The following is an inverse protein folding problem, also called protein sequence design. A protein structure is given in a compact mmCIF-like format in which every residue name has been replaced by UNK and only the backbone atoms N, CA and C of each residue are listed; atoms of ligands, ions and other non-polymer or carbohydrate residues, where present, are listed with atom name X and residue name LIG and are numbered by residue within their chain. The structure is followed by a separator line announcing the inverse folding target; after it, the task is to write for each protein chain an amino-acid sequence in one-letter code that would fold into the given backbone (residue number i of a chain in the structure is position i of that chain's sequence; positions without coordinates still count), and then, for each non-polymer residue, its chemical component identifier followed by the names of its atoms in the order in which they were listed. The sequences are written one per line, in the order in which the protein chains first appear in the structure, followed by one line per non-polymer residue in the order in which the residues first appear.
data_IF_744802681731
#
_entry.id   IF_744802681731
#
_cell.length_a   1.000
_cell.length_b   1.000
_cell.length_c   1.000
_cell.angle_alpha   90.00
_cell.angle_beta   90.00
_cell.angle_gamma   90.00
#
_symmetry.space_group_name_H-M   'P 1'
#
loop_
_entity.id
_entity.type
_entity.pdbx_description
1 polymer ?
#
# COMPACT_ATOMS: atom_id res chain seq x y z
N UNK A 1 -1.43 7.01 -18.67
CA UNK A 1 -1.56 8.15 -17.81
C UNK A 1 -1.52 7.83 -15.81
N UNK A 2 -0.92 8.50 -15.26
CA UNK A 2 -0.43 7.89 -13.57
C UNK A 2 -1.55 8.51 -12.87
N UNK A 3 -2.65 8.11 -11.84
CA UNK A 3 -2.75 8.35 -11.02
C UNK A 3 -2.23 7.61 -9.80
N UNK A 4 -1.98 8.65 -8.19
CA UNK A 4 -1.31 8.11 -7.38
C UNK A 4 -2.23 8.29 -6.08
N UNK A 5 -2.53 6.99 -5.66
CA UNK A 5 -2.97 6.47 -4.61
C UNK A 5 -2.21 6.92 -3.00
N UNK A 6 -3.00 7.83 -2.14
CA UNK A 6 -1.62 7.85 -0.83
C UNK A 6 -2.49 7.39 -0.07
N UNK A 7 -2.09 6.95 1.24
CA UNK A 7 -2.43 6.27 2.51
C UNK A 7 -1.74 6.15 3.16
N UNK A 8 -2.46 6.01 4.54
CA UNK A 8 -1.53 5.51 5.97
C UNK A 8 -1.27 4.30 5.84
N UNK A 9 -0.36 3.58 6.75
CA UNK A 9 0.05 1.56 6.82
C UNK A 9 -0.30 0.71 5.86
N UNK A 10 0.77 0.03 5.51
CA UNK A 10 0.46 -1.45 4.42
C UNK A 10 -0.99 -2.03 5.35
N UNK A 11 -0.24 -2.67 5.94
CA UNK A 11 -2.00 -3.60 6.34
C UNK A 11 -2.71 -2.55 7.61
N UNK A 12 -3.17 -1.35 7.09
CA UNK A 12 -4.34 -0.54 7.41
C UNK A 12 -5.69 -0.46 6.22
N UNK A 13 -6.69 -0.44 7.04
CA UNK A 13 -7.90 -0.25 6.24
C UNK A 13 -7.72 0.90 5.37
N UNK A 14 -6.92 2.04 5.51
CA UNK A 14 -6.54 3.07 4.56
C UNK A 14 -5.81 2.80 3.09
N UNK A 15 -5.36 1.60 3.71
CA UNK A 15 -4.83 0.78 2.32
C UNK A 15 -5.14 -0.16 1.56
N UNK A 16 -6.65 -0.64 2.38
CA UNK A 16 -7.40 -1.80 1.91
C UNK A 16 -8.06 -1.17 0.80
N UNK A 17 -9.11 0.21 1.54
CA UNK A 17 -9.60 1.16 0.35
C UNK A 17 -9.10 1.52 -0.82
N UNK A 18 -7.97 2.00 -0.76
CA UNK A 18 -7.03 1.37 -1.83
C UNK A 18 -6.86 0.81 -2.78
N UNK A 19 -6.97 -0.22 -2.41
CA UNK A 19 -7.02 -1.58 -3.38
C UNK A 19 -7.63 -1.85 -3.60
N UNK A 20 -9.18 -1.67 -2.83
CA UNK A 20 -10.29 -1.87 -3.24
C UNK A 20 -10.76 -1.09 -4.75
N UNK A 21 -10.52 0.29 -4.07
CA UNK A 21 -10.58 1.37 -5.36
C UNK A 21 -9.93 1.03 -6.62
N UNK A 22 -8.92 0.58 -6.96
CA UNK A 22 -8.05 0.01 -7.70
C UNK A 22 -8.65 -1.47 -8.39
N UNK A 23 -9.01 -2.03 -7.53
CA UNK A 23 -9.95 -3.13 -8.08
C UNK A 23 -10.89 -2.66 -9.22
N UNK A 24 -11.59 -1.79 -8.54
CA UNK A 24 -12.88 -1.51 -9.05
C UNK A 24 -12.73 -0.75 -10.47
N UNK A 25 -11.75 0.02 -10.48
CA UNK A 25 -11.31 0.54 -11.65
C UNK A 25 -10.91 -0.17 -12.64
N UNK A 26 -10.24 -1.62 -12.25
CA UNK A 26 -9.59 -2.51 -12.95
C UNK A 26 -10.96 -3.20 -13.77
N UNK A 27 -11.76 -3.21 -13.06
CA UNK A 27 -13.25 -4.58 -13.72
C UNK A 27 -14.07 -3.99 -14.11
N UNK A 28 -14.47 -2.51 -13.67
CA UNK A 28 -15.53 -1.60 -14.11
C UNK A 28 -15.57 -1.06 -15.21
N UNK A 29 -14.33 0.03 -15.19
CA UNK A 29 -13.91 0.83 -16.08
C UNK A 29 -12.76 1.03 -17.15
N UNK A 30 -11.78 -0.18 -16.29
CA UNK A 30 -10.39 -0.02 -17.37
C UNK A 30 -10.51 -0.98 -18.74
N UNK A 31 -11.59 -1.51 -18.56
CA UNK A 31 -12.24 -2.87 -19.66
C UNK A 31 -12.91 -1.49 -20.99
N UNK A 32 -13.60 -0.64 -20.78
CA UNK A 32 -14.98 0.17 -21.05
C UNK A 32 -14.38 1.73 -21.35
N UNK A 33 -12.98 1.55 -20.99
CA UNK A 33 -12.80 3.42 -21.87
C UNK A 33 -11.15 3.20 -22.71
N UNK A 34 -11.50 3.91 -23.55
CA UNK A 34 -9.87 3.81 -24.67
C UNK A 34 -8.54 4.24 -24.26
N UNK A 35 -8.78 5.34 -22.96
CA UNK A 35 -7.60 5.71 -22.66
C UNK A 35 -7.31 5.29 -21.15
N UNK A 36 -6.54 4.10 -21.08
CA UNK A 36 -6.11 3.24 -20.18
C UNK A 36 -5.26 4.25 -18.64
N UNK A 37 -5.85 4.58 -17.47
CA UNK A 37 -4.77 5.12 -16.27
C UNK A 37 -4.29 3.77 -15.64
N UNK A 38 -3.30 3.90 -15.33
CA UNK A 38 -2.46 3.13 -14.11
C UNK A 38 -2.57 4.15 -12.74
N UNK A 39 -3.17 3.12 -11.83
CA UNK A 39 -3.15 3.65 -10.55
C UNK A 39 -2.01 2.83 -9.97
N UNK A 40 -1.44 3.96 -9.26
CA UNK A 40 -0.04 3.42 -8.53
C UNK A 40 -0.19 3.58 -7.42
N UNK A 41 -0.87 2.62 -6.49
CA UNK A 41 -0.80 2.90 -4.86
C UNK A 41 0.53 3.19 -3.98
N UNK A 42 0.70 4.24 -3.73
CA UNK A 42 1.54 4.44 -2.85
C UNK A 42 2.35 4.02 -1.54
N UNK A 43 3.49 3.92 -1.41
CA UNK A 43 3.40 3.24 0.50
C UNK A 43 3.57 4.23 1.26
N UNK A 44 4.05 5.26 0.95
CA UNK A 44 4.12 6.30 2.16
C UNK A 44 2.39 7.32 2.29
N UNK A 45 2.00 7.26 3.42
CA UNK A 45 0.84 8.07 3.81
C UNK A 45 0.74 9.39 2.74
N UNK A 46 1.69 9.99 2.40
CA UNK A 46 1.64 11.17 1.61
C UNK A 46 2.96 11.69 1.12
N UNK A 47 3.13 12.34 0.06
CA UNK A 47 4.89 12.82 -0.45
C UNK A 47 5.07 13.33 1.12
N UNK A 48 6.65 13.05 1.07
CA UNK A 48 6.80 13.96 1.92
C UNK A 48 7.24 15.61 2.49
N UNK A 49 6.92 15.70 3.95
CA UNK A 49 6.47 17.15 3.72
C UNK A 49 5.12 17.41 3.12
N UNK A 50 4.13 16.71 3.14
CA UNK A 50 2.96 17.49 2.51
C UNK A 50 2.16 16.33 3.19
N UNK A 51 0.62 17.07 2.90
CA UNK A 51 -0.95 16.32 4.08
C UNK A 51 -2.11 17.01 3.24
N UNK A 52 -3.85 16.35 3.61
CA UNK A 52 -4.26 16.89 3.32
C UNK A 52 -5.55 15.90 3.80
N UNK A 53 -6.48 16.21 3.71
CA UNK A 53 -7.77 15.97 4.36
C UNK A 53 -8.07 14.53 4.55
N UNK A 54 -7.24 13.93 4.05
CA UNK A 54 -6.98 12.37 4.28
C UNK A 54 -6.82 12.35 5.61
N UNK A 55 -5.46 13.00 6.09
CA UNK A 55 -4.71 12.69 7.82
C UNK A 55 -6.15 12.72 9.20
N UNK A 56 -6.70 14.26 8.55
CA UNK A 56 -8.13 14.40 10.02
C UNK A 56 -8.94 13.10 10.01
N UNK A 57 -9.20 12.09 8.70
CA UNK A 57 -10.28 11.45 8.50
C UNK A 57 -10.10 10.43 9.12
N UNK A 58 -8.68 9.97 9.03
CA UNK A 58 -8.05 9.00 9.53
C UNK A 58 -7.52 8.55 10.94
N UNK A 59 -7.04 10.02 11.76
CA UNK A 59 -7.10 10.73 12.72
C UNK A 59 -8.10 10.23 13.70
N UNK A 60 -9.53 10.26 13.21
CA UNK A 60 -10.74 10.17 13.66
C UNK A 60 -11.32 7.94 13.45
N UNK A 61 -10.68 7.75 12.92
CA UNK A 61 -10.84 6.47 12.64
C UNK A 61 -11.81 5.72 10.93
N UNK A 62 -11.72 7.01 10.32
CA UNK A 62 -12.81 6.83 8.92
C UNK A 62 -11.44 6.11 8.36
N UNK A 63 -11.32 5.15 7.41
CA UNK A 63 -10.83 4.51 5.68
C UNK A 63 -10.76 6.04 4.90
N UNK A 64 -9.48 6.49 4.29
CA UNK A 64 -9.56 7.84 4.16
C UNK A 64 -8.17 7.34 3.54
N UNK A 65 -8.41 8.21 1.81
CA UNK A 65 -7.26 7.97 0.68
C UNK A 65 -7.15 9.15 0.17
N UNK A 66 -5.65 9.39 -0.52
CA UNK A 66 -5.81 10.59 -1.27
C UNK A 66 -5.19 10.23 -2.57
N UNK A 67 -6.23 11.19 -3.91
CA UNK A 67 -5.52 11.10 -4.93
C UNK A 67 -4.57 11.98 -5.64
N UNK A 68 -3.51 11.74 -6.26
CA UNK A 68 -2.69 13.07 -6.33
C UNK A 68 -2.47 12.83 -7.80
N UNK A 69 -2.21 13.93 -8.37
CA UNK A 69 -1.60 13.64 -9.78
C UNK A 69 -0.30 13.27 -9.90
N UNK A 70 0.24 12.49 -10.90
CA UNK A 70 2.01 11.59 -11.14
C UNK A 70 2.57 13.09 -11.59
N UNK A 71 1.99 14.09 -12.13
CA UNK A 71 2.65 15.03 -12.89
C UNK A 71 2.01 16.46 -12.21
N UNK A 72 2.48 17.29 -10.94
CA UNK A 72 1.54 18.08 -10.04
C UNK A 72 1.58 19.75 -10.89
N UNK A 73 2.87 19.51 -11.73
CA UNK A 73 2.77 20.80 -12.44
C UNK A 73 3.68 20.78 -13.91
N UNK A 74 3.39 21.53 -15.08
CA UNK A 74 3.52 21.42 -16.55
C UNK A 74 4.80 21.93 -16.96
N UNK A 75 5.85 20.49 -16.55
CA UNK A 75 6.76 20.79 -16.86
C UNK A 75 7.36 19.13 -16.64
N UNK A 76 6.46 17.90 -15.75
CA UNK A 76 6.47 17.00 -15.26
C UNK A 76 7.12 15.97 -15.38
N UNK A 77 9.10 16.65 -15.34
CA UNK A 77 10.14 15.78 -14.99
C UNK A 77 10.98 16.40 -13.60
N UNK A 78 10.46 15.47 -12.43
CA UNK A 78 11.39 15.42 -11.46
C UNK A 78 12.78 15.68 -11.24
N UNK A 79 13.50 14.99 -12.16
CA UNK A 79 15.05 15.00 -12.62
C UNK A 79 14.90 16.55 -13.45
N UNK A 80 14.84 17.25 -13.55
CA UNK A 80 14.78 18.82 -14.55
C UNK A 80 15.66 19.33 -13.32
N UNK A 81 16.75 20.11 -13.35
CA UNK A 81 17.26 20.75 -12.61
C UNK A 81 16.43 22.22 -12.26
N UNK A 82 16.08 22.29 -11.22
CA UNK A 82 15.16 23.50 -10.30
C UNK A 82 13.79 22.71 -10.46
N UNK A 83 13.53 21.65 -10.37
CA UNK A 83 12.40 21.41 -9.79
C UNK A 83 12.12 21.63 -8.40
N UNK A 84 11.19 22.44 -8.17
CA UNK A 84 10.52 22.84 -7.17
C UNK A 84 8.96 22.64 -7.01
N UNK A 85 8.69 21.47 -6.22
CA UNK A 85 7.33 20.95 -5.66
C UNK A 85 6.50 22.22 -4.51
N UNK A 86 5.90 23.12 -5.57
CA UNK A 86 5.08 24.35 -5.23
C UNK A 86 3.71 23.59 -4.22
N UNK A 87 3.76 24.72 -3.22
CA UNK A 87 2.38 24.85 -1.92
C UNK A 87 1.44 25.26 -2.62
N UNK A 88 0.24 24.90 -2.73
CA UNK A 88 -0.46 25.76 -3.06
C UNK A 88 -0.83 27.00 -2.04
N UNK A 89 -1.36 28.41 -2.53
CA UNK A 89 -1.63 29.58 -1.78
C UNK A 89 -2.54 29.78 -1.97
N UNK A 90 -3.10 31.18 -1.51
CA UNK A 90 -4.09 32.09 -1.36
C UNK A 90 -4.18 32.54 -2.92
N UNK A 91 -2.86 32.68 -3.59
CA UNK A 91 -2.87 33.46 -4.71
C UNK A 91 -2.95 32.42 -6.02
N UNK A 92 -3.08 31.35 -5.68
CA UNK A 92 -2.97 30.57 -6.71
C UNK A 92 -4.57 30.96 -7.54
N UNK A 93 -4.33 30.68 -8.68
CA UNK A 93 -4.91 30.80 -10.15
C UNK A 93 -5.64 29.93 -10.50
N UNK A 94 -6.37 29.73 -11.51
CA UNK A 94 -7.10 28.44 -12.26
C UNK A 94 -6.48 28.28 -13.62
N UNK A 95 -5.85 29.32 -14.23
CA UNK A 95 -5.14 29.96 -15.27
C UNK A 95 -4.69 31.18 -15.89
N UNK A 96 -4.23 31.10 -16.98
CA UNK A 96 -3.87 32.49 -17.47
C UNK A 96 -5.10 33.30 -19.00
N UNK A 97 -5.45 34.55 -19.27
CA UNK A 97 -5.80 34.83 -19.98
C UNK A 97 -4.61 35.39 -20.66
N UNK A 98 -4.57 34.62 -22.01
CA UNK A 98 -3.43 34.83 -23.18
C UNK A 98 -3.71 35.73 -23.78
N UNK A 99 -5.00 36.45 -24.41
CA UNK A 99 -5.41 37.61 -25.21
C UNK A 99 -5.90 38.51 -24.79
N UNK A 100 -6.14 38.85 -23.28
CA UNK A 100 -6.89 39.40 -22.67
C UNK A 100 -7.81 40.03 -22.72
N UNK A 101 -9.03 39.16 -22.69
CA UNK A 101 -9.82 39.60 -23.58
C UNK A 101 -10.99 39.40 -22.41
N UNK A 102 -10.42 39.03 -21.27
CA UNK A 102 -11.28 38.98 -19.90
C UNK A 102 -11.54 37.38 -19.44
N UNK A 103 -11.45 36.34 -20.53
CA UNK A 103 -11.75 35.00 -20.69
C UNK A 103 -10.57 34.28 -20.36
N UNK A 104 -10.13 33.14 -19.51
CA UNK A 104 -9.21 32.50 -19.27
C UNK A 104 -9.06 31.40 -20.16
N UNK A 105 -7.87 31.30 -21.58
CA UNK A 105 -7.71 30.31 -22.60
C UNK A 105 -6.30 29.15 -22.09
N UNK A 106 -6.01 29.48 -21.24
CA UNK A 106 -4.79 28.70 -20.74
C UNK A 106 -5.23 28.17 -19.32
N UNK A 107 -5.22 26.86 -19.53
CA UNK A 107 -6.00 26.17 -17.91
C UNK A 107 -4.06 25.68 -17.22
N UNK A 108 -4.09 25.61 -15.65
CA UNK A 108 -3.39 24.56 -14.94
C UNK A 108 -3.85 23.73 -14.57
N UNK A 109 -5.19 23.44 -15.08
CA UNK A 109 -5.25 21.81 -14.60
C UNK A 109 -5.68 21.12 -15.60
N UNK A 110 -5.22 20.13 -16.00
CA UNK A 110 -5.73 19.32 -16.85
C UNK A 110 -6.93 18.37 -16.48
N UNK A 111 -8.15 19.20 -17.58
CA UNK A 111 -9.59 18.86 -17.09
C UNK A 111 -9.52 17.11 -17.41
N UNK A 112 -8.85 16.52 -18.72
CA UNK A 112 -9.58 15.08 -18.78
C UNK A 112 -8.27 14.18 -17.65
N UNK A 113 -7.20 14.33 -17.74
CA UNK A 113 -6.50 13.96 -15.90
C UNK A 113 -8.13 14.39 -14.64
N UNK A 114 -8.31 15.50 -14.67
CA UNK A 114 -9.39 16.06 -13.70
C UNK A 114 -10.65 15.00 -13.68
N UNK A 115 -11.32 14.42 -15.06
CA UNK A 115 -12.67 14.14 -14.95
C UNK A 115 -12.42 12.24 -15.10
N UNK A 116 -10.93 11.71 -15.62
CA UNK A 116 -10.43 10.77 -15.19
C UNK A 116 -10.59 10.24 -13.76
N UNK A 117 -9.59 11.36 -12.75
CA UNK A 117 -9.57 11.00 -11.56
C UNK A 117 -11.15 10.97 -10.14
N UNK A 118 -11.89 12.13 -10.93
CA UNK A 118 -13.77 11.90 -10.89
C UNK A 118 -14.37 10.36 -11.21
N UNK A 119 -14.59 9.89 -12.31
CA UNK A 119 -14.87 8.26 -12.78
C UNK A 119 -14.17 7.49 -11.83
N UNK A 120 -12.85 7.39 -11.38
CA UNK A 120 -12.46 6.36 -10.30
C UNK A 120 -13.02 6.74 -9.16
N UNK A 121 -12.92 7.56 -8.25
CA UNK A 121 -13.21 7.98 -7.35
C UNK A 121 -15.00 7.62 -7.11
N UNK A 122 -15.59 8.46 -8.33
CA UNK A 122 -17.15 7.68 -8.24
C UNK A 122 -17.39 6.63 -8.62
N UNK A 123 -17.02 5.58 -9.38
CA UNK A 123 -16.90 4.27 -9.42
C UNK A 123 -16.99 3.06 -7.85
N UNK A 124 -15.96 3.93 -7.45
CA UNK A 124 -15.34 3.32 -6.03
C UNK A 124 -16.60 3.49 -4.93
N UNK A 125 -16.91 4.87 -5.03
CA UNK A 125 -17.99 5.55 -4.18
C UNK A 125 -19.02 4.87 -4.45
N UNK A 126 -19.84 4.30 -5.54
CA UNK A 126 -20.62 3.93 -6.10
C UNK A 126 -20.72 2.10 -5.91
N UNK A 127 -19.47 1.39 -5.94
CA UNK A 127 -19.35 0.40 -5.77
C UNK A 127 -19.86 0.06 -4.36
N UNK A 128 -19.16 0.80 -3.62
CA UNK A 128 -18.89 0.68 -2.08
C UNK A 128 -20.28 1.01 -1.63
N UNK A 129 -20.94 1.96 -2.10
CA UNK A 129 -22.54 2.24 -1.19
C UNK A 129 -23.22 1.46 -2.03
N UNK A 130 -23.00 1.26 -2.95
CA UNK A 130 -24.44 -0.57 -3.74
C UNK A 130 -24.19 -1.69 -3.02
N UNK A 131 -22.73 -2.44 -2.96
CA UNK A 131 -21.71 -3.43 -2.18
C UNK A 131 -22.72 -4.00 -0.93
N UNK A 132 -23.16 -5.28 -0.83
CA UNK A 132 -23.27 -5.58 0.96
C UNK A 132 -22.43 -5.46 1.67
N UNK A 133 -22.90 -5.27 2.68
CA UNK A 133 -22.12 -5.85 4.17
C UNK A 133 -20.88 -6.29 4.07
N UNK A 134 -19.61 -6.25 4.39
CA UNK A 134 -18.70 -6.71 4.43
C UNK A 134 -18.68 -8.25 4.93
N UNK A 135 -18.16 -9.81 4.99
CA UNK A 135 -17.77 -10.47 6.13
C UNK A 135 -17.05 -9.73 7.32
N UNK A 136 -17.84 -10.40 8.06
CA UNK A 136 -17.30 -10.24 9.16
C UNK A 136 -15.71 -10.19 10.28
N UNK A 137 -15.63 -11.42 9.70
CA UNK A 137 -14.33 -12.14 9.63
C UNK A 137 -14.06 -12.81 8.55
N UNK A 138 -12.54 -13.58 8.47
CA UNK A 138 -11.96 -14.31 8.00
C UNK A 138 -11.07 -14.65 8.61
N UNK A 139 -11.25 -16.53 8.61
CA UNK A 139 -9.62 -17.13 9.45
C UNK A 139 -8.72 -17.76 7.96
N UNK A 140 -7.56 -18.39 7.94
CA UNK A 140 -6.87 -19.05 6.91
C UNK A 140 -5.66 -19.99 7.68
N UNK A 141 -6.00 -21.18 7.15
CA UNK A 141 -5.10 -21.90 7.37
C UNK A 141 -4.42 -22.63 6.19
N UNK A 142 -2.96 -23.17 6.50
CA UNK A 142 -2.61 -23.70 5.17
C UNK A 142 -2.60 -25.07 5.51
N UNK A 143 -3.19 -25.54 4.23
CA UNK A 143 -2.78 -27.15 3.72
C UNK A 143 -2.38 -27.75 2.51
N UNK A 144 -1.02 -28.04 3.21
CA UNK A 144 0.24 -28.08 1.90
C UNK A 144 0.49 -27.33 0.86
N UNK A 145 0.01 -27.16 -0.09
CA UNK A 145 0.16 -26.25 -1.11
C UNK A 145 -0.84 -25.19 -1.52
N UNK A 146 -1.91 -25.24 -0.52
CA UNK A 146 -3.19 -24.69 -0.35
C UNK A 146 -3.60 -23.91 0.56
N UNK A 147 -4.36 -23.09 0.49
CA UNK A 147 -4.81 -22.12 2.00
C UNK A 147 -6.27 -22.50 2.03
N UNK A 148 -6.82 -22.95 3.27
CA UNK A 148 -8.25 -23.03 3.71
C UNK A 148 -9.06 -21.82 4.01
N UNK A 149 -9.86 -21.28 3.65
CA UNK A 149 -10.42 -20.26 4.18
C UNK A 149 -11.38 -20.26 4.85
N UNK A 150 -11.91 -19.68 5.92
CA UNK A 150 -13.38 -19.36 5.91
C UNK A 150 -14.04 -17.95 6.82
N UNK A 151 -14.64 -18.08 5.92
CA UNK A 151 -15.41 -16.61 5.43
C UNK A 151 -16.81 -16.83 6.59
N UNK A 152 -16.57 -15.61 7.25
CA UNK A 152 -17.76 -16.14 8.56
C UNK A 152 -18.49 -14.29 7.59
N UNK A 153 -19.67 -14.66 7.00
CA UNK A 153 -20.83 -13.94 6.34
C UNK A 153 -21.49 -13.65 7.24
N UNK A 154 -22.66 -12.96 7.57
CA UNK A 154 -23.65 -13.29 8.38
C UNK A 154 -25.20 -13.11 7.31
N UNK A 155 -24.75 -12.73 6.25
CA UNK A 155 -25.47 -12.36 5.24
C UNK A 155 -25.74 -13.48 4.10
N UNK A 156 -24.67 -14.57 4.47
CA UNK A 156 -25.29 -15.81 3.67
C UNK A 156 -25.38 -15.74 2.22
N UNK A 157 -24.57 -14.68 1.62
CA UNK A 157 -24.85 -14.13 0.21
C UNK A 157 -24.27 -15.35 -1.06
N UNK A 158 -23.65 -16.20 -0.61
CA UNK A 158 -22.78 -17.39 -1.42
C UNK A 158 -22.27 -17.35 -2.14
N UNK A 159 -22.02 -15.82 -2.52
CA UNK A 159 -20.70 -15.84 -3.75
C UNK A 159 -19.45 -14.97 -2.96
N UNK A 160 -18.45 -15.51 -3.01
CA UNK A 160 -17.25 -14.41 -2.51
C UNK A 160 -16.32 -13.93 -3.11
N UNK A 161 -15.02 -13.07 -2.84
CA UNK A 161 -14.12 -12.60 -3.34
C UNK A 161 -13.09 -12.46 -2.28
N UNK A 162 -11.75 -13.75 -2.63
CA UNK A 162 -10.41 -13.67 -1.87
C UNK A 162 -9.50 -13.52 -2.28
N UNK A 163 -8.81 -12.11 -1.93
CA UNK A 163 -7.52 -11.29 -2.24
C UNK A 163 -6.16 -12.19 -1.63
N UNK A 164 -5.38 -12.23 -2.00
CA UNK A 164 -4.43 -12.34 -1.26
C UNK A 164 -3.00 -11.29 -2.42
N UNK A 165 -2.57 -11.19 -1.55
CA UNK A 165 -1.04 -10.48 -1.04
C UNK A 165 -0.21 -10.81 -0.39
N UNK A 166 1.20 -10.55 -1.19
CA UNK A 166 2.46 -10.87 0.11
C UNK A 166 2.27 -9.00 1.30
N UNK A 167 3.23 -9.70 2.27
CA UNK A 167 2.65 -8.81 3.41
C UNK A 167 3.07 -7.02 3.12
N UNK A 168 3.87 -6.84 2.55
CA UNK A 168 4.77 -5.58 2.03
C UNK A 168 4.38 -5.14 0.73
N UNK A 169 3.45 -5.30 0.00
CA UNK A 169 2.88 -5.28 -1.55
C UNK A 169 1.88 -4.34 -1.37
N UNK A 170 1.71 -3.35 -1.55
CA UNK A 170 0.31 -2.51 -2.24
C UNK A 170 -0.28 -3.02 -2.74
N UNK A 171 -0.28 -3.93 -3.55
CA UNK A 171 -1.62 -4.36 -4.41
C UNK A 171 -1.97 -5.84 -3.98
N UNK A 172 -3.25 -6.13 -4.61
CA UNK A 172 -3.69 -7.69 -4.41
C UNK A 172 -2.60 -8.46 -5.44
N UNK A 173 -1.76 -9.56 -5.40
CA UNK A 173 -1.35 -10.25 -5.80
C UNK A 173 -2.11 -11.03 -6.39
N UNK A 174 -3.33 -11.75 -6.26
CA UNK A 174 -4.16 -12.84 -7.06
C UNK A 174 -5.58 -12.23 -5.93
N UNK A 175 -6.88 -12.37 -6.65
CA UNK A 175 -8.44 -12.43 -6.26
C UNK A 175 -9.01 -13.92 -6.54
N UNK A 176 -9.49 -14.50 -5.65
CA UNK A 176 -9.99 -16.19 -5.71
C UNK A 176 -11.70 -15.38 -5.85
N UNK A 177 -12.73 -15.97 -6.59
CA UNK A 177 -14.33 -15.90 -6.63
C UNK A 177 -14.21 -17.51 -6.08
N UNK A 178 -15.15 -17.67 -5.45
CA UNK A 178 -15.62 -18.91 -4.77
C UNK A 178 -17.08 -18.65 -4.00
N UNK A 179 -17.80 -19.88 -4.39
CA UNK A 179 -19.28 -20.09 -4.20
C UNK A 179 -19.58 -20.27 -2.69
N UNK A 180 -18.69 -20.78 -1.71
CA UNK A 180 -18.62 -21.45 -0.37
C UNK A 180 -17.93 -20.52 0.35
N UNK A 181 -18.33 -20.65 2.17
CA UNK A 181 -17.96 -20.00 3.27
C UNK A 181 -16.67 -20.63 3.43
N UNK A 182 -16.40 -21.79 3.38
CA UNK A 182 -15.17 -22.16 3.53
C UNK A 182 -14.86 -23.21 2.19
N UNK A 183 -13.60 -22.59 1.66
CA UNK A 183 -12.89 -23.29 0.74
C UNK A 183 -11.53 -23.62 1.08
N UNK A 184 -11.23 -24.25 -0.18
CA UNK A 184 -9.48 -24.65 -0.48
C UNK A 184 -9.04 -24.14 -1.64
N UNK A 185 -8.36 -22.97 -1.68
CA UNK A 185 -7.63 -22.20 -2.67
C UNK A 185 -6.24 -23.00 -3.12
N UNK A 186 -6.23 -23.29 -4.05
CA UNK A 186 -4.64 -23.88 -4.51
C UNK A 186 -4.20 -22.11 -4.83
N UNK A 187 -2.72 -22.54 -4.13
CA UNK A 187 -1.78 -21.26 -4.37
C UNK A 187 -0.50 -21.72 -5.07
N UNK A 188 0.12 -20.26 -5.66
CA UNK A 188 1.89 -20.34 -5.87
C UNK A 188 2.30 -19.89 -4.81
N UNK A 189 2.52 -20.28 -3.90
CA UNK A 189 3.10 -19.28 -2.54
C UNK A 189 4.34 -19.46 -2.70
N UNK A 190 4.80 -18.20 -2.51
CA UNK A 190 6.90 -18.45 -1.61
C UNK A 190 6.57 -19.47 -0.25
N UNK A 191 6.91 -20.28 -0.10
CA UNK A 191 7.51 -20.67 1.36
C UNK A 191 8.26 -19.75 2.08
N UNK A 192 8.35 -19.38 3.37
CA UNK A 192 9.19 -18.40 3.78
C UNK A 192 9.02 -17.30 3.90
N UNK A 193 7.73 -16.80 3.16
CA UNK A 193 7.03 -15.25 3.21
C UNK A 193 5.80 -15.32 3.92
N UNK A 194 5.29 -14.13 4.31
CA UNK A 194 3.87 -13.98 4.98
C UNK A 194 3.14 -13.00 4.19
N UNK A 195 1.89 -13.41 3.97
CA UNK A 195 0.72 -13.34 2.96
C UNK A 195 -0.52 -12.71 3.42
N UNK A 196 -1.20 -11.51 3.55
CA UNK A 196 -2.43 -11.05 3.62
C UNK A 196 -3.67 -11.47 2.87
N UNK A 197 -4.30 -11.78 3.83
CA UNK A 197 -5.26 -12.63 2.98
C UNK A 197 -6.83 -11.70 3.66
N UNK A 198 -7.79 -11.31 2.57
CA UNK A 198 -8.81 -10.91 3.04
C UNK A 198 -9.96 -11.39 1.79
N UNK A 199 -11.43 -11.00 2.58
CA UNK A 199 -12.53 -11.59 1.54
C UNK A 199 -13.45 -10.43 1.35
N UNK A 200 -14.51 -10.52 0.43
CA UNK A 200 -15.35 -9.71 0.11
C UNK A 200 -16.57 -10.63 -0.24
N UNK A 201 -18.12 -10.19 0.57
CA UNK A 201 -19.54 -10.70 0.15
C UNK A 201 -19.71 -9.79 -1.64
N UNK A 202 -20.28 -11.06 -2.32
CA UNK A 202 -20.53 -10.29 -3.70
C UNK A 202 -22.21 -10.38 -3.10
N UNK A 203 -23.44 -9.42 -4.32
CA UNK A 203 -24.51 -9.73 -3.73
C UNK A 203 -24.89 -10.39 -5.63
N UNK A 204 -26.57 -10.18 -5.38
CA UNK A 204 -27.05 -11.11 -6.32
C UNK A 204 -26.60 -9.75 -8.08
N UNK A 205 -26.59 -8.53 -8.06
CA UNK A 205 -26.16 -7.74 -9.19
C UNK A 205 -24.95 -7.72 -9.27
N UNK A 206 -23.81 -8.50 -8.63
CA UNK A 206 -22.51 -8.96 -8.77
C UNK A 206 -21.68 -7.57 -8.30
N UNK A 207 -22.25 -7.31 -7.34
CA UNK A 207 -21.16 -6.04 -6.54
C UNK A 207 -20.90 -6.68 -5.23
N UNK A 208 -19.35 -6.31 -5.52
CA UNK A 208 -18.74 -6.90 -4.43
C UNK A 208 -18.56 -5.69 -3.40
N UNK A 209 -18.40 -6.20 -1.81
CA UNK A 209 -18.65 -5.86 -0.69
C UNK A 209 -16.99 -4.93 -0.36
N UNK A 210 -17.04 -3.85 0.71
CA UNK A 210 -15.67 -3.49 1.02
C UNK A 210 -15.37 -5.21 1.20
N UNK A 211 -13.53 -5.08 1.70
CA UNK A 211 -13.21 -6.44 2.21
C UNK A 211 -13.14 -6.41 3.53
N UNK A 212 -13.20 -7.75 4.17
CA UNK A 212 -12.76 -7.73 5.80
C UNK A 212 -11.59 -7.37 5.97
N UNK A 213 -11.12 -7.26 7.19
CA UNK A 213 -9.70 -7.09 7.86
C UNK A 213 -8.98 -8.40 7.46
N UNK A 214 -7.81 -7.87 7.39
CA UNK A 214 -6.27 -8.60 6.60
C UNK A 214 -6.18 -9.39 7.35
N UNK A 215 -6.05 -11.20 6.96
CA UNK A 215 -5.50 -12.06 7.65
C UNK A 215 -4.02 -12.53 7.31
N UNK A 216 -3.16 -12.44 8.27
CA UNK A 216 -1.66 -12.99 8.21
C UNK A 216 -1.64 -14.77 7.96
N UNK A 217 -0.78 -15.09 7.00
CA UNK A 217 -0.64 -16.21 7.16
C UNK A 217 1.14 -16.49 6.68
N UNK A 218 1.43 -16.89 7.49
CA UNK A 218 2.88 -17.05 7.34
C UNK A 218 2.92 -18.39 6.22
N UNK A 219 3.52 -18.84 5.02
CA UNK A 219 3.53 -19.61 3.83
C UNK A 219 4.48 -20.98 4.47
N UNK A 220 4.01 -21.69 5.16
CA UNK A 220 5.12 -23.02 5.68
C UNK A 220 6.06 -23.82 4.55
N UNK A 221 7.24 -24.46 4.25
CA UNK A 221 7.14 -25.61 3.40
C UNK A 221 6.90 -26.19 3.89
N UNK A 222 6.16 -27.38 2.97
CA UNK A 222 5.59 -29.02 3.15
C UNK A 222 6.51 -29.71 3.03
N UNK A 223 7.97 -29.14 3.70
CA UNK A 223 8.86 -30.51 3.64
C UNK A 223 9.61 -30.28 5.18
N UNK A 224 10.35 -31.14 5.39
CA UNK A 224 11.09 -31.52 6.76
C UNK A 224 12.13 -30.42 6.81
N UNK A 225 12.59 -29.48 6.73
CA UNK A 225 13.43 -28.34 7.10
C UNK A 225 12.95 -27.75 8.71
N UNK A 226 13.05 -27.84 9.62
CA UNK A 226 13.31 -27.00 10.80
C UNK A 226 13.83 -25.50 10.27
N UNK A 227 12.98 -24.24 10.50
CA UNK A 227 13.29 -23.00 10.00
C UNK A 227 13.69 -22.09 10.72
N UNK A 228 15.40 -22.01 10.78
CA UNK A 228 15.98 -21.03 11.58
C UNK A 228 15.51 -19.85 12.40
N UNK A 229 14.65 -19.06 11.66
CA UNK A 229 14.26 -17.93 12.34
C UNK A 229 12.92 -17.80 13.10
N UNK A 230 12.49 -19.12 13.62
CA UNK A 230 11.38 -19.33 14.40
C UNK A 230 11.90 -18.80 16.17
N UNK A 231 13.28 -19.38 15.93
CA UNK A 231 13.83 -19.17 17.61
C UNK A 231 14.29 -17.69 17.96
N UNK A 232 14.13 -16.64 17.14
CA UNK A 232 14.49 -15.43 17.27
C UNK A 232 13.59 -14.41 18.06
N UNK A 233 11.90 -14.96 17.91
CA UNK A 233 11.21 -14.15 18.32
C UNK A 233 10.62 -12.97 17.42
N UNK A 234 11.91 -12.75 16.54
CA UNK A 234 11.75 -11.31 16.03
C UNK A 234 11.99 -11.64 14.33
N UNK A 235 12.06 -11.12 13.05
CA UNK A 235 12.66 -11.01 12.30
C UNK A 235 12.18 -10.03 11.32
N UNK A 236 13.64 -9.27 11.21
CA UNK A 236 13.38 -8.24 9.59
C UNK A 236 12.95 -8.53 8.73
N UNK A 237 12.06 -8.08 7.98
CA UNK A 237 11.60 -8.43 6.44
C UNK A 237 12.10 -7.56 5.59
N UNK A 238 12.62 -8.13 4.17
CA UNK A 238 12.91 -7.43 3.14
C UNK A 238 12.34 -6.34 2.69
N UNK A 239 12.55 -4.95 2.65
CA UNK A 239 12.10 -3.81 2.88
C UNK A 239 11.72 -3.89 0.85
N UNK A 240 10.21 -3.18 1.32
CA UNK A 240 9.32 -3.05 -0.37
C UNK A 240 9.00 -1.97 -0.40
N UNK A 241 8.85 -0.65 -1.54
CA UNK A 241 9.38 -1.70 -2.53
C UNK A 241 10.70 -1.72 -2.60
N UNK A 242 11.57 -2.73 -3.26
CA UNK A 242 12.97 -2.96 -3.83
C UNK A 242 13.08 -3.61 -5.17
N UNK A 243 14.01 -2.46 -6.08
CA UNK A 243 14.15 -1.22 -5.77
C UNK A 243 13.18 -0.27 -6.03
N UNK A 244 13.42 0.93 -5.07
CA UNK A 244 12.21 2.07 -4.77
C UNK A 244 12.91 2.98 -5.20
N UNK A 245 11.76 3.91 -5.29
CA UNK A 245 11.46 5.35 -6.23
C UNK A 245 11.38 6.83 -5.37
N UNK A 246 10.48 6.47 -4.27
CA UNK A 246 9.57 8.12 -3.72
C UNK A 246 10.29 7.42 -2.04
N UNK A 247 9.84 6.24 -1.35
CA UNK A 247 9.97 5.74 0.21
C UNK A 247 9.96 3.78 -0.28
N UNK A 248 10.33 3.49 0.94
CA UNK A 248 10.40 2.14 0.95
C UNK A 248 10.01 2.12 2.34
N UNK A 249 9.03 0.85 2.70
CA UNK A 249 8.66 0.40 4.43
C UNK A 249 9.84 -0.59 4.69
N UNK A 250 10.04 -0.52 6.20
CA UNK A 250 10.98 -1.23 6.42
C UNK A 250 9.67 -2.37 7.64
N UNK A 251 10.15 -3.62 8.12
CA UNK A 251 8.97 -4.23 8.86
C UNK A 251 9.58 -4.94 9.86
N UNK A 252 9.39 -5.45 10.59
CA UNK A 252 9.96 -6.33 12.01
C UNK A 252 8.22 -7.22 11.99
N UNK A 253 8.77 -8.38 11.88
CA UNK A 253 7.64 -9.09 12.50
C UNK A 253 8.33 -9.51 13.71
N UNK A 254 7.10 -9.76 14.66
CA UNK A 254 7.64 -9.50 16.06
C UNK A 254 6.63 -10.61 16.59
N UNK A 255 6.84 -12.07 16.57
CA UNK A 255 6.05 -13.24 17.18
C UNK A 255 5.53 -13.36 18.77
N UNK A 256 6.38 -12.86 19.56
CA UNK A 256 6.23 -12.66 21.33
C UNK A 256 6.54 -11.83 21.60
N UNK A 257 5.64 -10.92 22.48
CA UNK A 257 6.48 -9.83 22.96
C UNK A 257 7.98 -9.48 23.22
N UNK A 258 8.14 -8.18 22.94
CA UNK A 258 10.01 -7.89 23.18
C UNK A 258 9.98 -7.00 24.22
N UNK A 259 10.39 -7.31 25.16
CA UNK A 259 10.87 -5.34 26.12
C UNK A 259 11.62 -5.39 25.96
N UNK A 260 11.70 -3.49 25.74
CA UNK A 260 13.26 -3.38 25.18
C UNK A 260 13.15 -1.88 25.22
N UNK A 261 14.37 -1.02 25.59
CA UNK A 261 14.09 0.62 26.31
C UNK A 261 14.23 0.92 25.01
N UNK A 262 15.34 0.73 24.03
CA UNK A 262 15.05 1.20 22.64
C UNK A 262 15.17 0.27 21.29
N UNK A 263 14.81 0.76 20.47
CA UNK A 263 14.70 0.37 19.17
C UNK A 263 14.51 0.84 17.50
N UNK A 264 15.36 1.07 16.87
CA UNK A 264 14.86 1.74 15.61
C UNK A 264 15.92 0.80 14.79
N UNK A 265 15.21 1.16 13.48
CA UNK A 265 16.01 0.89 11.69
C UNK A 265 17.46 1.91 11.73
N UNK A 266 18.72 1.37 11.50
CA UNK A 266 19.36 2.58 11.56
C UNK A 266 19.88 1.95 9.51
N UNK A 267 19.90 3.48 8.76
CA UNK A 267 20.24 2.85 7.44
C UNK A 267 22.19 3.40 6.94
N UNK A 268 22.66 2.53 6.72
CA UNK A 268 23.67 3.15 6.10
C UNK A 268 24.11 3.24 4.92
N UNK A 269 25.22 4.00 4.33
CA UNK A 269 25.88 4.08 2.59
C UNK A 269 26.49 2.70 2.96
N UNK A 270 27.16 2.30 1.96
CA UNK A 270 28.19 1.75 1.39
C UNK A 270 29.84 1.26 2.79
N UNK A 271 30.18 2.54 2.87
CA UNK A 271 31.00 3.20 3.73
C UNK A 271 31.10 3.41 5.36
N UNK A 272 29.90 2.70 5.47
CA UNK A 272 29.12 2.61 6.69
C UNK A 272 28.94 3.93 7.76
N UNK A 273 28.65 5.23 6.77
CA UNK A 273 28.30 6.28 7.28
C UNK A 273 26.67 5.87 7.70
N UNK A 274 25.83 6.58 8.57
CA UNK A 274 24.64 6.64 8.65
C UNK A 274 23.98 8.22 8.05
N UNK A 275 22.37 7.76 7.81
CA UNK A 275 22.05 8.25 7.15
C UNK A 275 20.87 8.56 7.07
N UNK A 276 20.44 7.88 8.15
CA UNK A 276 18.83 7.87 8.83
C UNK A 276 19.09 7.12 10.16
N UNK A 277 17.78 7.18 11.25
CA UNK A 277 18.02 6.54 12.48
C UNK A 277 16.65 6.79 12.37
N UNK A 278 15.47 5.78 12.33
CA UNK A 278 14.21 5.83 12.41
C UNK A 278 13.64 4.74 13.45
N UNK A 279 13.21 5.48 14.42
CA UNK A 279 12.55 4.89 15.74
C UNK A 279 11.16 3.85 15.31
N UNK A 280 11.15 2.83 15.84
CA UNK A 280 10.16 2.11 15.56
C UNK A 280 10.14 1.10 17.50
N UNK A 281 8.36 0.72 17.46
CA UNK A 281 8.07 0.41 18.57
C UNK A 281 8.24 -1.19 18.09
N UNK A 282 8.54 -2.10 19.08
CA UNK A 282 8.22 -3.44 18.53
C UNK A 282 7.42 -4.23 19.32
N UNK A 283 5.86 -4.05 18.94
CA UNK A 283 4.80 -4.85 19.55
C UNK A 283 4.68 -6.25 18.53
N UNK A 284 3.66 -7.19 19.22
CA UNK A 284 3.58 -8.32 18.84
C UNK A 284 2.44 -8.20 17.36
N UNK A 285 3.34 -8.67 16.48
CA UNK A 285 2.37 -8.72 14.95
C UNK A 285 3.83 -7.88 14.11
N UNK A 286 3.48 -6.82 13.39
CA UNK A 286 4.27 -6.52 11.83
C UNK A 286 3.99 -4.79 12.53
N UNK A 287 5.25 -4.25 12.64
CA UNK A 287 5.90 -2.83 13.02
C UNK A 287 6.53 -2.27 11.53
N UNK A 288 6.07 -1.17 11.31
CA UNK A 288 6.31 -0.24 10.13
C UNK A 288 7.50 0.96 10.58
N UNK A 289 7.79 1.11 9.75
CA UNK A 289 8.76 2.30 9.40
C UNK A 289 9.17 3.12 8.37
N UNK A 290 8.79 4.15 7.44
CA UNK A 290 8.71 4.41 6.18
C UNK A 290 10.19 5.29 5.82
N UNK A 291 10.91 4.62 5.06
CA UNK A 291 12.09 5.73 4.43
C UNK A 291 11.93 5.89 3.51
N UNK A 292 12.13 7.24 3.42
CA UNK A 292 11.87 8.22 2.12
C UNK A 292 13.55 8.75 1.29
N UNK A 293 13.36 9.42 0.12
CA UNK A 293 14.70 9.70 -0.68
C UNK A 293 15.54 10.53 -0.18
N UNK A 294 14.95 11.50 0.63
CA UNK A 294 15.27 13.00 1.67
C UNK A 294 16.64 12.68 2.13
N UNK A 295 16.71 11.30 2.70
CA UNK A 295 18.10 10.89 3.62
C UNK A 295 19.11 10.36 3.13
N UNK A 296 19.10 10.21 1.33
CA UNK A 296 19.83 10.44 0.65
C UNK A 296 19.91 10.92 -0.52
N UNK A 297 19.50 11.77 -0.83
CA UNK A 297 19.23 13.05 -1.84
C UNK A 297 18.93 12.80 -3.37
N UNK A 298 18.41 11.69 -3.32
CA UNK A 298 18.29 10.91 -4.74
C UNK A 298 19.60 10.11 -5.20
N UNK A 299 20.35 9.85 -4.78
CA UNK A 299 21.63 9.18 -4.99
C UNK A 299 21.37 8.12 -5.64
N UNK A 300 21.41 7.37 -6.74
CA UNK A 300 20.94 6.30 -6.89
C UNK A 300 22.37 5.33 -6.36
N UNK A 301 22.16 3.81 -5.54
CA UNK A 301 23.28 2.81 -4.93
C UNK A 301 22.18 1.90 -4.50
N UNK A 302 23.02 1.22 -3.62
CA UNK A 302 23.03 0.32 -2.92
C UNK A 302 23.29 1.07 -1.17
N UNK A 303 22.16 0.84 -0.22
CA UNK A 303 22.16 1.36 1.10
C UNK A 303 22.10 -0.21 1.90
N UNK A 304 22.32 -0.52 3.24
CA UNK A 304 21.92 -1.03 4.26
C UNK A 304 21.52 -0.69 5.25
N UNK A 305 20.14 -1.41 5.94
CA UNK A 305 19.43 -1.24 6.63
C UNK A 305 20.08 -2.49 7.91
N UNK A 306 19.74 -2.19 9.35
CA UNK A 306 19.59 -2.80 10.38
C UNK A 306 18.90 -2.24 11.65
N UNK A 307 18.53 -3.58 11.94
CA UNK A 307 17.26 -3.71 13.49
C UNK A 307 17.98 -3.10 14.40
N UNK A 308 18.36 -2.34 14.86
CA UNK A 308 19.09 -1.87 16.27
C UNK A 308 17.76 -1.84 17.69
N UNK A 309 18.33 -3.01 18.77
CA UNK A 309 17.58 -2.72 20.08
C UNK A 309 18.92 -3.07 21.25
N UNK A 310 18.21 -2.17 21.86
CA UNK A 310 18.94 -1.86 23.59
C UNK A 310 20.74 -1.65 22.67
N UNK A 311 21.21 -1.18 21.76
CA UNK A 311 22.51 -0.96 21.04
C UNK A 311 22.92 -2.12 20.56
N UNK A 312 22.16 -3.24 20.41
CA UNK A 312 22.53 -4.51 19.73
C UNK A 312 21.83 -4.40 18.15
N UNK A 313 23.36 -4.81 17.28
CA UNK A 313 22.37 -4.90 16.34
C UNK A 313 22.24 -6.76 16.10
N UNK A 314 21.04 -6.56 15.71
CA UNK A 314 19.73 -8.00 15.67
C UNK A 314 20.14 -8.44 13.86
N UNK A 315 19.87 -7.64 13.02
CA UNK A 315 19.24 -8.59 11.67
C UNK A 315 20.00 -7.09 10.70
N UNK A 316 20.67 -7.38 9.86
CA UNK A 316 21.00 -6.19 8.76
C UNK A 316 20.58 -6.77 7.46
N UNK A 317 19.67 -6.39 6.77
CA UNK A 317 19.74 -6.22 5.10
C UNK A 317 19.94 -5.01 3.99
N UNK A 318 20.08 -5.11 2.98
CA UNK A 318 20.40 -4.64 1.52
C UNK A 318 19.32 -4.38 1.08
N UNK A 319 19.45 -2.58 0.53
CA UNK A 319 18.12 -2.14 0.08
C UNK A 319 19.25 -1.31 -1.60
N UNK A 320 18.03 -1.25 -2.66
CA UNK A 320 18.31 -0.76 -3.98
C UNK A 320 17.66 0.55 -3.91
N UNK A 321 18.12 1.84 -4.13
CA UNK A 321 17.59 3.22 -4.66
C UNK A 321 17.67 2.73 -6.01
N UNK A 322 17.05 3.16 -6.99
CA UNK A 322 17.16 3.28 -8.32
C UNK A 322 17.13 4.45 -9.22
N UNK A 323 16.56 5.43 -8.30
CA UNK A 323 16.09 6.75 -9.64
C UNK A 323 16.89 7.90 -9.23
#
# INVERSE_FOLDING_TARGET
INVRIYSDGITSKHKQLARYVKLEYQENIFPNIAVQTVINIMTPEDRTGRGGDHIPFRENGYPAIRFTSANEHGDGNPSQPGYEDRQHSMEDVLGVDTDNDGLLDSFFVDFHYLARNAVINGNALAMAALGPEPPASLTVEQLGNALVVHIDDPNDLGLYRVAIRELLTNDWDTVFTTNQQVDTLLVDLVPGDTYKVSAATVDADGVESLFSNEESVFFLPTGVKELPWMEKGYTLLQNHPNPFDEATVFAVRVERPISHREAFIVVLDLQGKELARLPITLNQGINEVVYDYQHHRYVPGTYAYSLVVDGQVLETKQMVYAY
#
